data_IF_007222645494
#
_entry.id   IF_007222645494
#
_cell.length_a   1.000
_cell.length_b   1.000
_cell.length_c   1.000
_cell.angle_alpha   90.00
_cell.angle_beta   90.00
_cell.angle_gamma   90.00
#
_symmetry.space_group_name_H-M   'P 1'
#
loop_
_entity.id
_entity.type
_entity.pdbx_description
1 polymer ?
#
# COMPACT_ATOMS: atom_id res chain seq x y z
N UNK A 1 -49.22 22.61 3.97
CA UNK A 1 -48.69 22.01 4.88
C UNK A 1 -47.32 23.00 5.14
N UNK A 2 -47.68 23.09 6.46
CA UNK A 2 -46.54 23.75 7.26
C UNK A 2 -45.05 23.12 7.48
N UNK A 3 -44.38 23.01 6.68
CA UNK A 3 -43.06 22.28 7.32
C UNK A 3 -42.45 23.13 8.45
N UNK A 4 -42.44 22.70 9.42
CA UNK A 4 -42.03 22.91 10.48
C UNK A 4 -40.54 22.89 10.71
N UNK A 5 -40.10 24.73 10.30
CA UNK A 5 -38.66 24.69 10.34
C UNK A 5 -38.05 24.43 11.52
N UNK A 6 -37.89 23.74 12.67
CA UNK A 6 -37.56 23.06 13.85
C UNK A 6 -37.01 21.72 13.33
N UNK A 7 -37.49 21.09 12.78
CA UNK A 7 -36.50 19.64 11.58
C UNK A 7 -36.13 20.19 10.72
N UNK A 8 -35.89 21.10 9.92
CA UNK A 8 -34.98 21.56 8.52
C UNK A 8 -33.74 21.66 9.48
N UNK A 9 -33.21 23.04 10.77
CA UNK A 9 -32.33 23.11 11.23
C UNK A 9 -31.85 21.96 11.52
N UNK A 10 -32.08 20.75 11.80
CA UNK A 10 -31.85 19.41 12.77
C UNK A 10 -31.17 18.45 11.75
N UNK A 11 -31.58 18.55 10.14
CA UNK A 11 -31.37 17.78 9.36
C UNK A 11 -29.97 18.59 8.46
N UNK A 12 -30.12 19.70 8.83
CA UNK A 12 -28.20 20.97 7.92
C UNK A 12 -27.81 20.57 9.26
N UNK A 13 -27.60 20.37 10.71
CA UNK A 13 -26.88 20.23 11.41
C UNK A 13 -26.29 18.84 11.61
N UNK A 14 -26.69 17.48 10.90
CA UNK A 14 -26.82 16.26 10.79
C UNK A 14 -25.59 16.45 9.39
N UNK A 15 -26.06 17.03 8.26
CA UNK A 15 -25.45 17.05 7.31
C UNK A 15 -24.04 17.54 7.09
N UNK A 16 -24.05 18.66 7.73
CA UNK A 16 -22.66 19.78 8.26
C UNK A 16 -21.75 18.65 9.20
N UNK A 17 -22.20 17.71 9.96
CA UNK A 17 -21.17 17.35 11.11
C UNK A 17 -20.69 15.83 9.99
N UNK A 18 -21.85 15.33 9.60
CA UNK A 18 -21.22 14.36 8.30
C UNK A 18 -20.23 14.46 7.05
N UNK A 19 -20.53 16.38 6.76
CA UNK A 19 -19.77 16.69 6.39
C UNK A 19 -18.53 16.59 6.36
N UNK A 20 -18.07 17.06 7.82
CA UNK A 20 -16.98 17.23 8.72
C UNK A 20 -16.17 16.47 8.83
N UNK A 21 -16.87 14.93 9.26
CA UNK A 21 -16.28 13.53 9.65
C UNK A 21 -15.19 13.36 8.54
N UNK A 22 -15.96 13.15 7.73
CA UNK A 22 -15.58 12.27 6.32
C UNK A 22 -14.45 13.18 5.66
N UNK A 23 -14.49 14.96 5.94
CA UNK A 23 -13.34 15.59 5.22
C UNK A 23 -12.44 15.46 6.51
N UNK A 24 -12.08 15.22 7.66
CA UNK A 24 -11.42 14.81 8.81
C UNK A 24 -10.71 13.63 8.43
N UNK A 25 -11.30 12.33 8.28
CA UNK A 25 -11.11 11.24 8.04
C UNK A 25 -10.25 11.21 6.47
N UNK A 26 -10.36 12.14 5.78
CA UNK A 26 -10.06 12.29 4.55
C UNK A 26 -8.38 12.63 4.70
N UNK A 27 -8.55 13.77 5.44
CA UNK A 27 -7.07 14.69 6.04
C UNK A 27 -6.08 13.67 7.03
N UNK A 28 -6.92 12.65 7.68
CA UNK A 28 -5.54 11.84 8.44
C UNK A 28 -5.18 10.59 7.35
N UNK A 29 -5.68 10.27 6.06
CA UNK A 29 -5.35 9.54 5.16
C UNK A 29 -4.63 10.19 4.48
N UNK A 30 -4.38 11.52 4.47
CA UNK A 30 -3.10 12.05 3.37
C UNK A 30 -2.23 12.32 4.52
N UNK A 31 -2.12 12.64 5.34
CA UNK A 31 -0.96 13.42 6.72
C UNK A 31 -0.36 11.49 6.89
N UNK A 32 -0.99 10.38 6.97
CA UNK A 32 -0.43 9.10 7.33
C UNK A 32 0.56 8.56 6.32
N UNK A 33 -0.02 9.61 5.51
CA UNK A 33 1.49 8.44 3.90
C UNK A 33 2.56 9.21 4.00
N UNK A 34 2.91 10.73 4.48
CA UNK A 34 4.15 11.61 4.83
C UNK A 34 4.76 11.17 6.02
N UNK A 35 3.96 10.61 6.64
CA UNK A 35 4.61 10.06 7.72
C UNK A 35 5.50 8.79 8.25
N UNK A 36 4.64 7.69 7.40
CA UNK A 36 5.02 6.03 7.36
C UNK A 36 6.45 5.59 7.34
N UNK A 37 6.92 5.06 8.43
CA UNK A 37 8.53 4.31 8.68
C UNK A 37 8.55 3.87 7.14
N UNK A 38 9.97 3.31 8.06
CA UNK A 38 10.73 2.80 6.42
C UNK A 38 9.82 0.91 6.24
N UNK A 39 9.95 0.71 7.28
CA UNK A 39 9.26 -1.28 7.23
C UNK A 39 7.19 -0.41 6.98
N UNK A 40 6.68 0.61 7.10
CA UNK A 40 5.37 0.36 6.32
C UNK A 40 5.29 0.30 5.51
N UNK A 41 6.25 1.62 4.47
CA UNK A 41 6.34 1.93 3.23
C UNK A 41 7.06 0.53 2.15
N UNK A 42 7.13 -0.57 3.16
CA UNK A 42 8.03 -2.00 2.62
C UNK A 42 6.68 -2.69 2.41
N UNK A 43 5.48 -2.36 3.44
CA UNK A 43 4.04 -3.36 3.56
C UNK A 43 3.43 -2.72 2.34
N UNK A 44 3.15 -1.42 2.32
CA UNK A 44 2.18 -0.53 1.73
C UNK A 44 2.08 -0.78 0.17
N UNK A 45 4.31 -0.82 -0.39
CA UNK A 45 4.28 -1.63 -1.39
C UNK A 45 3.94 -2.42 -1.82
N UNK A 46 3.97 -3.72 -1.36
CA UNK A 46 3.85 -4.94 -1.29
C UNK A 46 2.35 -5.74 -1.21
N UNK A 47 1.59 -4.73 -0.53
CA UNK A 47 0.55 -4.99 -0.40
C UNK A 47 -0.04 -4.18 -2.18
N UNK A 48 0.21 -2.59 -2.38
CA UNK A 48 0.38 -2.76 -3.86
C UNK A 48 -0.10 -3.28 -4.71
N UNK A 49 1.55 -4.17 -4.82
CA UNK A 49 1.92 -4.88 -5.90
C UNK A 49 1.28 -6.25 -5.62
N UNK A 50 0.49 -6.71 -4.51
CA UNK A 50 -0.15 -7.66 -4.62
C UNK A 50 -1.98 -7.62 -5.25
N UNK A 51 -2.11 -6.45 -5.06
CA UNK A 51 -3.32 -5.45 -5.44
C UNK A 51 -3.45 -5.60 -6.90
N UNK A 52 -2.54 -5.32 -7.78
CA UNK A 52 -2.39 -4.50 -8.84
C UNK A 52 -2.69 -3.46 -8.97
N UNK A 53 -2.30 -2.51 -7.82
CA UNK A 53 -2.10 -1.05 -7.80
C UNK A 53 -0.72 -0.34 -7.58
N UNK A 54 -0.32 -0.78 -9.60
CA UNK A 54 0.88 -0.76 -9.59
C UNK A 54 0.82 0.93 -9.57
N UNK A 55 -0.27 2.04 -9.69
CA UNK A 55 0.05 3.26 -9.25
C UNK A 55 0.45 3.63 -8.54
N UNK A 56 -0.40 3.19 -7.22
CA UNK A 56 0.29 3.63 -5.87
C UNK A 56 1.14 2.76 -5.69
N UNK A 57 1.99 1.25 -6.03
CA UNK A 57 3.14 1.29 -5.88
C UNK A 57 4.46 2.25 -6.30
N UNK A 58 4.09 2.92 -7.71
CA UNK A 58 5.15 3.84 -8.04
C UNK A 58 5.26 5.28 -7.25
N UNK A 59 4.26 5.56 -5.99
CA UNK A 59 4.31 6.43 -5.31
C UNK A 59 5.03 5.86 -4.22
N UNK A 60 5.42 4.37 -4.00
CA UNK A 60 6.12 3.93 -2.77
C UNK A 60 7.23 3.82 -3.26
N UNK A 61 7.82 3.93 -3.99
CA UNK A 61 9.67 3.77 -4.66
C UNK A 61 9.90 4.08 -5.80
N UNK A 62 11.29 4.32 -5.79
CA UNK A 62 12.08 4.81 -6.68
C UNK A 62 11.62 4.42 -7.97
N UNK A 63 11.09 5.23 -8.79
CA UNK A 63 10.94 4.56 -10.13
C UNK A 63 12.22 4.26 -11.46
N UNK A 64 13.13 5.24 -11.23
CA UNK A 64 14.34 5.23 -11.44
C UNK A 64 15.10 3.70 -11.09
N UNK A 65 14.91 3.11 -10.13
CA UNK A 65 15.51 2.02 -9.53
C UNK A 65 14.50 0.84 -10.05
N UNK A 66 13.24 0.88 -9.45
CA UNK A 66 12.49 0.09 -9.67
C UNK A 66 11.54 -0.11 -10.99
N UNK A 67 11.52 0.57 -11.75
CA UNK A 67 10.78 0.60 -12.96
C UNK A 67 10.95 -0.24 -13.64
N UNK A 68 12.07 -1.45 -14.02
CA UNK A 68 11.88 -2.80 -14.64
C UNK A 68 11.26 -3.14 -13.50
N UNK A 69 11.40 -3.77 -12.63
CA UNK A 69 10.52 -4.93 -11.68
C UNK A 69 9.04 -4.46 -11.64
N UNK A 70 9.20 -3.07 -11.70
CA UNK A 70 7.15 -2.63 -11.79
C UNK A 70 6.68 -2.89 -13.05
N UNK A 71 7.39 -2.94 -14.33
CA UNK A 71 7.17 -2.98 -15.25
C UNK A 71 7.10 -4.53 -15.40
N UNK A 72 7.92 -5.67 -15.30
CA UNK A 72 7.76 -7.23 -15.36
C UNK A 72 6.40 -7.27 -14.69
N UNK A 73 6.19 -7.14 -13.71
CA UNK A 73 5.34 -7.94 -12.65
C UNK A 73 3.78 -6.89 -13.35
N UNK A 74 3.79 -5.73 -13.76
CA UNK A 74 2.37 -5.01 -14.45
C UNK A 74 1.87 -5.91 -15.81
N UNK A 75 3.15 -6.12 -16.16
CA UNK A 75 2.61 -7.35 -17.62
C UNK A 75 2.30 -8.88 -17.28
N UNK A 76 2.72 -9.37 -16.46
CA UNK A 76 2.55 -10.75 -15.67
C UNK A 76 0.95 -10.44 -15.13
N UNK A 77 0.95 -9.59 -14.07
CA UNK A 77 -0.26 -9.22 -13.68
C UNK A 77 -1.35 -9.18 -15.04
N UNK A 78 -1.14 -8.10 -15.78
CA UNK A 78 -2.14 -8.10 -17.18
C UNK A 78 -2.07 -9.15 -17.95
N UNK A 79 -1.35 -10.26 -17.79
CA UNK A 79 -1.20 -11.35 -18.78
C UNK A 79 -2.22 -12.46 -18.29
N UNK A 80 -1.58 -13.23 -17.45
CA UNK A 80 -2.84 -13.31 -16.23
C UNK A 80 -4.23 -13.22 -15.70
N UNK A 81 -4.75 -12.06 -15.90
CA UNK A 81 -5.51 -11.49 -15.64
C UNK A 81 -6.43 -11.50 -17.00
N UNK A 82 -5.56 -11.36 -18.01
CA UNK A 82 -6.58 -11.41 -19.45
C UNK A 82 -6.91 -12.91 -19.79
N UNK A 83 -5.82 -13.96 -19.39
CA UNK A 83 -6.13 -15.20 -19.58
C UNK A 83 -7.05 -16.22 -18.89
N UNK A 84 -7.38 -15.42 -17.48
CA UNK A 84 -8.07 -16.83 -16.71
C UNK A 84 -8.91 -14.82 -15.95
N UNK A 85 -10.36 -14.67 -15.40
CA UNK A 85 -10.62 -13.86 -14.31
C UNK A 85 -10.78 -14.81 -12.98
N UNK A 86 -10.72 -16.07 -13.20
CA UNK A 86 -10.69 -16.65 -11.91
C UNK A 86 -9.17 -17.12 -11.13
N UNK A 87 -7.99 -17.23 -11.98
CA UNK A 87 -6.85 -17.01 -11.61
C UNK A 87 -6.38 -15.68 -11.18
N UNK A 88 -6.81 -14.99 -11.56
CA UNK A 88 -6.54 -13.36 -10.89
C UNK A 88 -6.75 -13.30 -9.64
N UNK A 89 -8.55 -13.71 -9.31
CA UNK A 89 -9.34 -13.22 -8.35
C UNK A 89 -8.50 -13.83 -7.18
N UNK A 90 -8.19 -15.42 -7.80
CA UNK A 90 -7.59 -16.40 -6.61
C UNK A 90 -6.12 -15.94 -5.94
N UNK A 91 -5.23 -15.76 -7.39
CA UNK A 91 -3.99 -15.03 -6.85
C UNK A 91 -3.63 -14.01 -6.06
N UNK A 92 -4.72 -12.96 -6.47
CA UNK A 92 -4.84 -11.29 -5.94
C UNK A 92 -5.29 -11.80 -4.14
N UNK A 93 -6.48 -12.64 -4.29
CA UNK A 93 -6.67 -12.72 -2.92
C UNK A 93 -5.96 -13.58 -1.92
N UNK A 94 -5.07 -14.37 -2.61
CA UNK A 94 -3.86 -15.52 -1.62
C UNK A 94 -2.90 -14.35 -1.66
N UNK A 95 -2.76 -13.28 -2.33
CA UNK A 95 -0.90 -12.55 -2.05
C UNK A 95 -1.85 -10.96 -1.25
N UNK A 96 -3.20 -10.82 -0.97
CA UNK A 96 -3.57 -9.76 -0.48
C UNK A 96 -3.73 -10.38 1.13
N UNK A 97 -3.75 -11.48 1.33
CA UNK A 97 -4.26 -11.99 2.58
C UNK A 97 -2.89 -12.70 2.79
N UNK A 98 -1.74 -12.53 2.34
CA UNK A 98 -0.68 -13.19 2.90
C UNK A 98 0.04 -12.07 4.34
N UNK A 99 0.19 -12.62 4.97
CA UNK A 99 1.26 -11.71 6.06
C UNK A 99 2.45 -11.09 5.85
N UNK A 100 2.58 -9.91 5.87
CA UNK A 100 3.97 -9.27 5.80
C UNK A 100 4.46 -8.91 7.23
N UNK A 101 5.85 -9.65 7.68
CA UNK A 101 5.91 -9.38 8.99
C UNK A 101 7.78 -8.88 8.81
N UNK A 102 7.84 -7.29 9.06
CA UNK A 102 9.09 -6.64 9.50
C UNK A 102 9.86 -7.07 10.52
N UNK A 103 11.12 -7.95 10.28
CA UNK A 103 11.88 -8.85 11.32
C UNK A 103 12.89 -8.02 11.69
N UNK A 104 13.47 -6.88 10.94
CA UNK A 104 14.53 -6.10 11.30
C UNK A 104 14.51 -4.68 11.16
N UNK A 105 15.37 -3.45 10.95
CA UNK A 105 15.50 -2.22 10.44
C UNK A 105 17.20 -2.40 10.49
N UNK A 106 18.06 -2.28 9.76
CA UNK A 106 19.32 -2.03 9.60
C UNK A 106 19.81 -0.23 9.26
N UNK A 107 20.62 0.02 9.53
CA UNK A 107 20.50 1.42 9.21
C UNK A 107 21.92 1.24 8.15
N UNK A 108 22.20 1.81 6.88
CA UNK A 108 23.02 1.76 6.28
C UNK A 108 23.17 3.24 5.68
N UNK A 109 23.74 4.20 6.22
CA UNK A 109 24.20 5.82 5.69
C UNK A 109 22.74 6.19 5.51
N UNK A 110 22.03 6.64 4.77
CA UNK A 110 21.36 7.34 4.53
C UNK A 110 20.22 6.25 3.85
N UNK A 111 20.21 5.19 3.95
CA UNK A 111 19.48 4.13 3.59
C UNK A 111 19.04 3.11 4.68
N UNK A 112 18.05 2.75 4.66
CA UNK A 112 17.28 1.37 5.65
C UNK A 112 17.26 0.02 5.14
N UNK A 113 18.06 -0.60 5.21
CA UNK A 113 17.66 -1.95 4.95
C UNK A 113 16.36 -2.68 6.18
N UNK A 114 15.30 -3.60 4.96
CA UNK A 114 14.14 -3.92 5.84
C UNK A 114 14.26 -5.04 5.68
N UNK A 115 14.03 -5.70 6.94
CA UNK A 115 14.27 -7.47 6.68
C UNK A 115 13.05 -7.51 6.81
N UNK A 116 12.07 -8.53 5.73
CA UNK A 116 10.96 -8.78 6.06
C UNK A 116 10.22 -10.13 5.56
N UNK A 117 9.33 -10.98 5.98
CA UNK A 117 9.09 -12.52 6.30
C UNK A 117 7.50 -12.10 4.78
N UNK A 118 7.19 -12.84 3.83
CA UNK A 118 5.76 -12.79 3.70
C UNK A 118 5.26 -14.25 3.54
N UNK A 119 4.76 -14.62 4.19
CA UNK A 119 3.54 -15.59 4.44
C UNK A 119 2.17 -15.88 3.79
N UNK A 120 2.00 -16.83 3.33
CA UNK A 120 0.51 -17.15 2.83
C UNK A 120 0.12 -18.63 2.58
N UNK A 121 -0.60 -19.03 3.95
CA UNK A 121 -1.02 -20.35 4.17
C UNK A 121 0.41 -21.26 4.28
N UNK A 122 0.05 -22.29 4.31
CA UNK A 122 1.79 -23.12 4.45
C UNK A 122 2.51 -23.99 3.68
N UNK A 123 1.90 -23.01 2.34
CA UNK A 123 2.87 -23.42 1.65
C UNK A 123 3.98 -22.28 0.51
N UNK A 124 3.68 -20.73 1.30
CA UNK A 124 4.17 -19.65 0.81
C UNK A 124 5.05 -19.27 2.11
N UNK A 125 5.99 -19.08 2.04
CA UNK A 125 7.28 -18.17 3.35
C UNK A 125 8.45 -18.13 2.15
N UNK A 126 8.09 -16.83 2.06
CA UNK A 126 9.62 -15.97 1.78
C UNK A 126 10.04 -14.66 2.41
N UNK A 127 11.55 -15.10 2.54
CA UNK A 127 12.35 -14.17 3.35
C UNK A 127 13.00 -13.22 2.32
N UNK A 128 12.30 -11.78 2.73
CA UNK A 128 13.31 -10.58 1.75
C UNK A 128 14.18 -9.60 2.60
N UNK A 129 14.49 -9.01 1.62
CA UNK A 129 15.43 -7.58 1.51
C UNK A 129 14.62 -6.21 1.00
N UNK A 130 14.39 -5.48 1.83
CA UNK A 130 13.97 -3.99 0.71
C UNK A 130 15.50 -3.00 0.80
N UNK A 131 15.56 -2.21 0.27
CA UNK A 131 16.51 -1.27 0.48
C UNK A 131 15.10 0.29 0.64
N UNK A 132 15.16 1.21 1.46
CA UNK A 132 14.89 2.15 1.10
C UNK A 132 15.53 3.02 1.64
N UNK A 133 15.00 4.31 0.81
CA UNK A 133 15.62 5.67 1.24
C UNK A 133 15.02 6.95 0.97
N UNK A 134 14.76 7.37 1.88
CA UNK A 134 14.29 8.80 2.31
C UNK A 134 14.26 10.00 1.72
N UNK A 135 13.55 10.42 0.71
CA UNK A 135 13.34 11.25 -0.40
C UNK A 135 11.98 12.57 0.01
N UNK A 136 12.37 13.67 -0.34
CA UNK A 136 11.23 14.57 0.07
C UNK A 136 10.46 14.46 0.93
N UNK A 137 11.13 14.09 2.22
CA UNK A 137 10.17 13.77 3.44
C UNK A 137 9.44 11.98 3.66
N UNK A 138 9.93 11.56 2.29
CA UNK A 138 9.25 10.08 2.12
C UNK A 138 10.02 9.00 2.48
N UNK A 139 9.84 7.77 2.19
CA UNK A 139 10.52 6.87 2.81
C UNK A 139 10.08 6.08 1.22
N UNK A 140 10.83 5.77 0.13
CA UNK A 140 10.82 4.59 -1.14
C UNK A 140 11.94 4.14 -1.17
N UNK A 141 10.90 2.37 -1.51
CA UNK A 141 11.66 1.62 -1.97
C UNK A 141 12.42 1.65 -3.18
N UNK A 142 13.62 1.48 -3.10
CA UNK A 142 15.00 1.30 -4.15
C UNK A 142 15.13 0.13 -4.89
N UNK A 143 14.91 -1.02 -4.04
CA UNK A 143 15.60 -2.50 -4.47
C UNK A 143 14.77 -3.50 -3.16
N UNK A 144 14.29 -4.87 -3.69
CA UNK A 144 14.02 -5.58 -3.66
C UNK A 144 14.53 -7.07 -3.67
N UNK A 145 15.36 -7.90 -2.99
CA UNK A 145 16.13 -9.06 -3.49
C UNK A 145 15.63 -10.47 -1.98
N UNK A 146 15.98 -11.40 -2.71
CA UNK A 146 15.35 -12.86 -1.97
C UNK A 146 16.51 -12.84 -0.92
N UNK A 147 16.14 -13.02 0.43
CA UNK A 147 17.71 -13.26 1.82
C UNK A 147 17.52 -14.80 1.17
N UNK A 148 19.10 -14.66 0.80
CA UNK A 148 19.89 -15.99 0.93
C UNK A 148 20.16 -16.80 2.32
#
# INVERSE_FOLDING_TARGET
MKLNIKYLSFAVGIIAGIVLSVTLLRREDNDKSAEMGPGETVEAFYRAMASGDFEQAKHLCDTLTMGNYLSLYSQAWSKECQQNDNVASIASGILTDADVTINELKREGDRRLVFYTIEAGDKLKKDKIAVVKKEEGAWRVENITDRQ
#
